data_IF_315852207628
#
_entry.id   IF_315852207628
#
_cell.length_a   1.000
_cell.length_b   1.000
_cell.length_c   1.000
_cell.angle_alpha   90.00
_cell.angle_beta   90.00
_cell.angle_gamma   90.00
#
_symmetry.space_group_name_H-M   'P 1'
#
loop_
_entity.id
_entity.type
_entity.pdbx_description
1 polymer ?
#
# COMPACT_ATOMS: atom_id res chain seq x y z
N UNK A 1 18.05 -5.55 -60.20
CA UNK A 1 16.66 -5.68 -59.17
C UNK A 1 16.66 -4.53 -58.77
N UNK A 2 15.77 -3.85 -59.19
CA UNK A 2 15.46 -2.04 -58.04
C UNK A 2 14.02 -2.86 -57.36
N UNK A 3 14.72 -2.25 -55.98
CA UNK A 3 13.47 -2.81 -55.17
C UNK A 3 12.31 -1.46 -55.02
N UNK A 4 11.20 -1.45 -55.74
CA UNK A 4 9.97 -0.85 -55.77
C UNK A 4 9.70 -0.62 -54.32
N UNK A 5 9.88 0.64 -54.01
CA UNK A 5 9.51 1.21 -52.75
C UNK A 5 7.94 1.17 -52.88
N UNK A 6 6.95 0.67 -52.21
CA UNK A 6 5.51 1.13 -52.73
C UNK A 6 5.37 2.64 -52.22
N UNK A 7 4.70 3.25 -53.24
CA UNK A 7 3.93 4.55 -52.80
C UNK A 7 3.96 4.82 -51.34
N UNK A 8 2.63 4.08 -51.10
CA UNK A 8 1.79 4.02 -49.71
C UNK A 8 3.31 3.29 -48.72
N UNK A 9 3.94 3.04 -49.04
CA UNK A 9 5.52 2.87 -47.89
C UNK A 9 5.25 4.07 -46.89
N UNK A 10 5.61 5.02 -47.26
CA UNK A 10 5.58 6.60 -46.77
C UNK A 10 4.58 7.08 -45.63
N UNK A 11 2.88 6.75 -46.80
CA UNK A 11 1.91 6.70 -45.48
C UNK A 11 1.80 5.59 -44.17
N UNK A 12 2.52 4.46 -44.16
CA UNK A 12 2.62 3.44 -42.78
C UNK A 12 3.38 4.07 -42.11
N UNK A 13 4.22 5.75 -42.18
CA UNK A 13 5.03 5.94 -41.72
C UNK A 13 4.42 6.91 -40.34
N UNK A 14 3.34 7.80 -40.89
CA UNK A 14 2.31 8.69 -40.14
C UNK A 14 2.11 8.45 -39.02
N UNK A 15 2.44 7.83 -38.04
CA UNK A 15 1.95 7.51 -36.45
C UNK A 15 2.50 8.56 -35.67
N UNK A 16 2.24 8.41 -34.23
CA UNK A 16 2.05 8.89 -33.22
C UNK A 16 3.85 9.03 -33.01
N UNK A 17 3.92 7.28 -32.85
CA UNK A 17 5.80 7.34 -32.54
C UNK A 17 6.81 7.89 -33.54
N UNK A 18 6.09 8.29 -34.71
CA UNK A 18 7.11 8.78 -36.07
C UNK A 18 7.11 10.59 -35.78
N UNK A 19 5.81 10.74 -35.29
CA UNK A 19 5.98 12.30 -34.56
C UNK A 19 6.34 12.79 -32.92
N UNK A 20 6.28 11.58 -32.30
CA UNK A 20 6.95 11.77 -31.15
C UNK A 20 8.58 11.60 -31.47
N UNK A 21 8.87 10.59 -32.09
CA UNK A 21 10.37 10.49 -32.75
C UNK A 21 10.77 11.95 -33.07
N UNK A 22 10.46 12.45 -34.05
CA UNK A 22 10.70 13.87 -34.89
C UNK A 22 10.69 14.89 -33.53
N UNK A 23 9.47 15.11 -32.86
CA UNK A 23 9.66 16.47 -31.73
C UNK A 23 10.68 16.39 -30.67
N UNK A 24 11.23 14.95 -30.32
CA UNK A 24 12.21 14.20 -29.41
C UNK A 24 13.39 15.31 -29.75
N UNK A 25 13.66 14.51 -30.89
CA UNK A 25 14.93 14.80 -32.20
C UNK A 25 15.14 16.24 -32.37
N UNK A 26 14.03 16.98 -32.70
CA UNK A 26 14.31 18.55 -33.13
C UNK A 26 14.81 19.41 -31.74
N UNK A 27 13.57 19.16 -30.94
CA UNK A 27 13.45 20.46 -29.77
C UNK A 27 14.50 19.78 -28.65
N UNK A 28 14.81 17.85 -28.73
CA UNK A 28 15.20 17.37 -26.77
C UNK A 28 16.69 17.32 -27.74
N UNK A 29 17.59 17.86 -28.75
CA UNK A 29 18.23 16.96 -29.43
C UNK A 29 19.71 16.27 -28.04
N UNK A 30 18.95 16.85 -27.43
CA UNK A 30 20.21 16.42 -25.85
C UNK A 30 20.44 15.16 -25.25
N UNK A 31 19.22 14.50 -25.35
CA UNK A 31 18.39 12.94 -24.69
C UNK A 31 19.24 11.73 -25.75
N UNK A 32 19.92 11.91 -26.92
CA UNK A 32 20.54 11.39 -27.26
C UNK A 32 20.37 10.91 -28.88
N UNK A 33 20.94 10.04 -29.64
CA UNK A 33 20.52 9.77 -30.86
C UNK A 33 19.42 9.20 -31.27
N UNK A 34 19.14 8.84 -32.69
CA UNK A 34 17.83 8.28 -32.89
C UNK A 34 17.32 6.90 -32.09
N UNK A 35 18.52 6.00 -31.45
CA UNK A 35 18.31 4.84 -30.99
C UNK A 35 17.88 4.81 -29.57
N UNK A 36 18.30 6.25 -29.10
CA UNK A 36 17.89 6.19 -28.01
C UNK A 36 16.55 7.12 -27.81
N UNK A 37 16.46 8.08 -28.53
CA UNK A 37 14.87 8.34 -28.98
C UNK A 37 13.94 7.49 -29.09
N UNK A 38 14.33 6.28 -30.06
CA UNK A 38 13.21 5.17 -30.51
C UNK A 38 12.77 4.57 -28.71
N UNK A 39 14.10 4.04 -27.97
CA UNK A 39 13.65 3.80 -26.78
C UNK A 39 12.65 4.66 -25.98
N UNK A 40 13.17 5.70 -25.59
CA UNK A 40 11.85 6.82 -25.10
C UNK A 40 10.69 6.61 -25.65
N UNK A 41 10.62 6.81 -26.77
CA UNK A 41 9.03 6.66 -27.59
C UNK A 41 8.20 5.27 -27.17
N UNK A 42 9.43 4.41 -27.15
CA UNK A 42 8.68 2.70 -26.91
C UNK A 42 7.92 3.11 -25.15
N UNK A 43 8.96 3.73 -24.43
CA UNK A 43 8.73 3.51 -22.57
C UNK A 43 7.89 4.54 -22.50
N UNK A 44 7.18 5.70 -23.59
CA UNK A 44 6.57 7.02 -23.38
C UNK A 44 4.98 6.13 -23.95
N UNK A 45 4.90 5.68 -25.09
CA UNK A 45 4.17 4.42 -25.40
C UNK A 45 3.11 3.57 -24.24
N UNK A 46 4.43 3.06 -23.81
CA UNK A 46 4.03 1.82 -22.59
C UNK A 46 3.38 2.48 -21.69
N UNK A 47 4.03 3.71 -20.86
CA UNK A 47 3.11 4.27 -20.31
C UNK A 47 1.56 5.47 -20.53
N UNK A 48 1.19 5.56 -21.81
CA UNK A 48 0.06 5.62 -22.26
C UNK A 48 -0.62 4.53 -22.33
N UNK A 49 -0.25 3.31 -22.46
CA UNK A 49 -0.80 2.08 -22.78
C UNK A 49 -1.76 1.79 -21.26
N UNK A 50 -0.41 2.02 -20.32
CA UNK A 50 -0.82 1.54 -18.77
C UNK A 50 -2.13 2.60 -18.09
N UNK A 51 -1.26 3.84 -18.97
CA UNK A 51 -2.86 5.15 -17.92
C UNK A 51 -3.82 5.22 -18.36
N UNK A 52 -4.24 4.75 -19.91
CA UNK A 52 -5.59 5.23 -21.32
C UNK A 52 -5.68 3.68 -21.22
N UNK A 53 -5.80 2.24 -20.72
CA UNK A 53 -6.54 0.88 -21.29
C UNK A 53 -7.71 1.60 -21.81
N UNK A 54 -7.54 0.76 -23.32
CA UNK A 54 -9.15 0.54 -23.36
C UNK A 54 -10.13 -0.24 -23.24
N UNK A 55 -9.52 -0.89 -22.40
CA UNK A 55 -10.55 -2.43 -21.70
C UNK A 55 -11.28 -2.02 -20.42
N UNK A 56 -11.35 -0.65 -19.54
CA UNK A 56 -11.77 -1.13 -18.88
C UNK A 56 -13.30 -1.02 -18.70
N UNK A 57 -13.81 -2.00 -17.08
CA UNK A 57 -14.94 -2.05 -17.27
C UNK A 57 -15.48 -1.31 -16.86
N UNK A 58 -17.34 -1.51 -16.70
CA UNK A 58 -18.10 -0.58 -15.68
C UNK A 58 -17.27 -0.58 -14.05
N UNK A 59 -17.48 0.33 -13.87
CA UNK A 59 -17.53 0.52 -12.04
C UNK A 59 -15.91 0.30 -11.58
N UNK A 60 -15.16 0.30 -13.01
CA UNK A 60 -13.16 0.57 -12.70
C UNK A 60 -12.69 1.56 -13.14
N UNK A 61 -11.50 1.99 -12.29
CA UNK A 61 -10.82 3.29 -12.15
C UNK A 61 -9.41 3.39 -12.60
N UNK A 62 -8.62 3.73 -13.42
CA UNK A 62 -7.22 3.85 -13.31
C UNK A 62 -7.12 5.15 -12.12
N UNK A 63 -5.77 4.17 -11.50
CA UNK A 63 -5.64 5.43 -10.12
C UNK A 63 -3.93 5.15 -10.10
N UNK A 64 -3.32 6.16 -10.44
CA UNK A 64 -1.58 6.11 -10.14
C UNK A 64 -1.61 6.21 -7.96
N UNK A 65 -0.56 5.40 -7.74
CA UNK A 65 0.15 5.09 -6.91
C UNK A 65 1.43 4.54 -6.54
N UNK A 66 1.92 4.50 -5.10
CA UNK A 66 3.22 4.36 -5.14
C UNK A 66 3.49 3.00 -5.25
N UNK A 67 4.74 2.89 -5.92
CA UNK A 67 5.48 1.80 -5.74
C UNK A 67 5.57 0.42 -4.64
N UNK A 68 5.02 -0.72 -4.58
CA UNK A 68 5.90 -1.26 -3.19
C UNK A 68 7.20 -1.28 -2.85
N UNK A 69 8.11 -1.33 -3.58
CA UNK A 69 9.43 -1.28 -3.99
C UNK A 69 10.16 0.38 -3.94
N UNK A 70 9.28 1.02 -3.55
CA UNK A 70 10.06 2.50 -3.25
C UNK A 70 10.50 2.50 -2.35
N UNK A 71 11.30 2.73 -1.94
CA UNK A 71 12.79 2.98 -0.47
C UNK A 71 11.68 4.23 0.20
N UNK A 72 11.83 3.53 1.66
CA UNK A 72 11.05 4.42 2.71
C UNK A 72 11.79 5.69 3.08
N UNK A 73 12.74 5.99 1.93
CA UNK A 73 13.19 7.45 2.28
C UNK A 73 12.26 8.23 2.45
N UNK A 74 11.81 8.80 3.40
CA UNK A 74 11.00 9.98 4.07
C UNK A 74 11.12 11.94 3.41
N UNK A 75 12.13 11.90 2.41
CA UNK A 75 12.74 13.14 2.37
C UNK A 75 12.41 13.03 0.80
N UNK A 76 11.77 11.83 0.02
CA UNK A 76 11.74 12.31 -1.52
C UNK A 76 10.26 12.71 -1.86
N UNK A 77 10.09 13.95 -2.80
CA UNK A 77 8.85 14.27 -2.83
C UNK A 77 8.02 13.24 -3.65
N UNK A 78 6.86 13.08 -4.02
CA UNK A 78 5.99 12.35 -4.45
C UNK A 78 6.20 12.50 -5.74
N UNK A 79 6.63 13.04 -6.42
CA UNK A 79 7.49 13.65 -7.72
C UNK A 79 8.41 12.41 -8.21
N UNK A 80 9.68 12.32 -7.03
CA UNK A 80 10.44 11.02 -7.08
C UNK A 80 10.03 9.81 -6.97
N UNK A 81 8.72 9.22 -6.62
CA UNK A 81 8.70 8.33 -6.30
C UNK A 81 7.93 7.72 -7.84
N UNK A 82 8.56 5.93 -7.68
CA UNK A 82 7.65 5.21 -8.64
C UNK A 82 6.64 5.11 -8.91
N UNK A 83 5.90 5.41 -9.86
CA UNK A 83 4.42 5.53 -9.96
C UNK A 83 3.54 4.71 -10.77
N UNK A 84 2.84 3.73 -10.21
CA UNK A 84 2.04 2.74 -11.04
C UNK A 84 0.81 3.22 -10.77
N UNK A 85 0.11 3.06 -12.22
CA UNK A 85 -1.20 3.15 -12.49
C UNK A 85 -2.23 1.48 -12.18
N UNK A 86 -2.48 1.96 -11.39
CA UNK A 86 -3.38 0.60 -10.95
C UNK A 86 -5.08 0.52 -10.98
N UNK A 87 -5.83 -0.30 -11.84
CA UNK A 87 -6.72 -0.95 -12.03
C UNK A 87 -7.82 -1.40 -10.88
N UNK A 88 -8.69 -0.08 -9.92
CA UNK A 88 -9.45 -0.79 -8.91
C UNK A 88 -10.65 -1.04 -9.56
N UNK A 89 -11.21 -1.57 -9.05
CA UNK A 89 -12.58 -1.86 -8.71
C UNK A 89 -13.97 -0.99 -7.80
N UNK A 90 -13.70 0.17 -7.97
CA UNK A 90 -14.61 1.25 -7.24
C UNK A 90 -16.25 0.65 -6.86
N UNK A 91 -16.42 -0.44 -7.76
CA UNK A 91 -18.00 -0.32 -7.65
C UNK A 91 -18.19 -1.69 -8.44
N UNK A 92 -18.33 -2.87 -7.96
CA UNK A 92 -18.25 -4.14 -8.28
C UNK A 92 -19.78 -4.47 -7.91
N UNK A 93 -20.22 -5.47 -8.92
CA UNK A 93 -21.81 -5.96 -8.48
C UNK A 93 -22.45 -6.89 -7.40
N UNK A 94 -21.17 -7.45 -6.98
CA UNK A 94 -21.58 -7.76 -5.30
C UNK A 94 -21.37 -6.33 -4.41
N UNK A 95 -21.00 -5.74 -4.58
CA UNK A 95 -21.88 -4.48 -3.90
C UNK A 95 -22.90 -4.04 -4.10
N UNK A 96 -23.81 -4.02 -5.31
CA UNK A 96 -24.91 -3.93 -5.69
C UNK A 96 -26.00 -4.70 -5.50
N UNK A 97 -25.40 -6.35 -5.03
CA UNK A 97 -26.54 -7.34 -4.18
C UNK A 97 -26.21 -7.15 -2.67
N UNK A 98 -25.58 -6.42 -2.18
CA UNK A 98 -25.18 -6.12 -0.80
C UNK A 98 -25.88 -4.70 -0.39
N UNK A 99 -26.43 -4.10 -1.39
CA UNK A 99 -27.23 -2.97 -1.35
C UNK A 99 -28.63 -3.35 -1.36
N UNK A 100 -29.11 -4.28 -2.51
CA UNK A 100 -30.12 -4.66 -2.80
C UNK A 100 -30.57 -5.50 -1.14
N UNK A 101 -29.74 -6.48 -0.96
CA UNK A 101 -29.93 -7.11 0.34
C UNK A 101 -29.65 -6.17 1.65
N UNK A 102 -30.61 -5.34 1.60
CA UNK A 102 -30.06 -3.86 2.28
C UNK A 102 -28.90 -4.48 3.51
N UNK A 103 -27.85 -4.27 3.24
CA UNK A 103 -26.85 -4.62 3.68
C UNK A 103 -26.42 -3.50 4.56
N UNK A 104 -25.70 -2.89 5.98
CA UNK A 104 -25.56 -2.08 6.36
C UNK A 104 -24.37 -1.17 5.14
N UNK A 105 -24.14 0.22 5.06
CA UNK A 105 -23.48 1.14 3.85
C UNK A 105 -22.46 1.18 4.61
N UNK A 106 -22.13 1.29 6.01
CA UNK A 106 -21.25 0.94 6.63
C UNK A 106 -20.15 -0.23 6.26
N UNK A 107 -20.71 -1.29 6.25
CA UNK A 107 -20.17 -2.42 5.83
C UNK A 107 -19.78 -2.96 4.34
N UNK A 108 -20.64 -2.31 3.33
CA UNK A 108 -20.24 -2.38 2.00
C UNK A 108 -19.47 -1.09 1.57
N UNK A 109 -18.97 -0.10 2.36
CA UNK A 109 -17.92 0.68 2.13
C UNK A 109 -16.63 0.52 2.62
N UNK A 110 -16.73 -0.33 3.77
CA UNK A 110 -15.89 -0.90 4.76
C UNK A 110 -14.90 -2.29 3.94
N UNK A 111 -15.78 -2.83 3.05
CA UNK A 111 -15.31 -3.95 2.31
C UNK A 111 -14.86 -3.58 1.29
N UNK A 112 -15.17 -2.52 0.17
CA UNK A 112 -14.73 -0.93 -0.46
C UNK A 112 -13.37 -0.77 -0.18
N UNK A 113 -13.51 0.04 0.81
CA UNK A 113 -12.07 0.22 1.18
C UNK A 113 -10.75 -0.84 1.07
N UNK A 114 -11.16 -1.90 1.93
CA UNK A 114 -10.33 -2.91 1.79
C UNK A 114 -9.98 -3.36 0.44
N UNK A 115 -10.91 -3.73 -0.19
CA UNK A 115 -10.28 -4.22 -1.62
C UNK A 115 -9.71 -3.64 -2.06
N UNK A 116 -9.77 -2.17 -2.40
CA UNK A 116 -9.04 -1.24 -3.35
C UNK A 116 -7.97 -1.18 -2.64
N UNK A 117 -7.31 -1.21 -1.42
CA UNK A 117 -6.14 -1.49 -1.05
C UNK A 117 -5.42 -2.71 -1.49
N UNK A 118 -6.26 -4.03 -0.96
CA UNK A 118 -5.25 -5.12 -1.47
C UNK A 118 -5.35 -5.44 -2.91
N UNK A 119 -6.07 -4.77 -4.18
CA UNK A 119 -6.11 -4.92 -5.25
C UNK A 119 -4.90 -4.01 -6.07
N UNK A 120 -4.72 -2.54 -5.66
CA UNK A 120 -3.43 -1.88 -5.50
C UNK A 120 -2.22 -2.77 -5.27
N UNK A 121 -2.00 -3.35 -4.33
CA UNK A 121 -1.29 -4.21 -3.73
C UNK A 121 -0.42 -5.45 -4.75
N UNK A 122 -1.73 -6.60 -4.78
CA UNK A 122 -1.40 -7.38 -6.23
C UNK A 122 -0.68 -6.86 -7.26
N UNK A 123 -1.30 -5.76 -7.38
CA UNK A 123 -0.56 -5.09 -8.44
C UNK A 123 1.05 -4.08 -8.34
N UNK A 124 1.20 -4.34 -7.56
CA UNK A 124 2.87 -3.86 -6.93
C UNK A 124 2.63 -2.33 -6.30
N UNK A 125 1.71 -2.34 -5.91
CA UNK A 125 1.49 -0.25 -5.97
C UNK A 125 0.72 -0.26 -4.04
N UNK A 126 0.84 0.54 -3.76
CA UNK A 126 -0.10 0.91 -2.26
C UNK A 126 -0.33 2.09 -2.09
N UNK A 127 -1.94 2.61 -1.61
CA UNK A 127 -2.47 3.23 -1.44
C UNK A 127 -2.39 3.60 -0.04
N UNK A 128 -2.45 5.17 -0.37
CA UNK A 128 -2.67 5.68 1.08
C UNK A 128 -4.50 5.83 1.49
N UNK A 129 -4.14 6.10 2.59
CA UNK A 129 -5.66 6.44 3.18
C UNK A 129 -6.43 7.72 2.53
N UNK A 130 -5.74 8.58 2.18
CA UNK A 130 -6.25 10.12 1.30
C UNK A 130 -6.74 9.38 -0.02
N UNK A 131 -5.89 8.39 -0.65
CA UNK A 131 -6.20 7.74 -1.76
C UNK A 131 -7.38 7.26 -1.52
N UNK A 132 -7.89 7.01 -1.19
CA UNK A 132 -9.33 5.68 -0.77
C UNK A 132 -10.11 7.17 -0.36
N UNK A 133 -9.83 7.91 0.72
CA UNK A 133 -10.95 9.15 0.87
C UNK A 133 -11.59 9.70 -0.36
N UNK A 134 -10.24 9.82 -1.44
CA UNK A 134 -10.75 10.88 -2.35
C UNK A 134 -12.01 9.76 -3.46
N UNK A 135 -11.24 8.45 -3.84
CA UNK A 135 -11.96 7.67 -4.54
C UNK A 135 -13.49 7.05 -3.75
N UNK A 136 -13.28 7.06 -2.57
CA UNK A 136 -15.20 6.61 -1.39
C UNK A 136 -15.57 8.01 -1.36
N UNK A 137 -14.91 9.25 -1.70
CA UNK A 137 -15.89 10.58 -0.84
C UNK A 137 -16.02 10.51 0.75
N UNK A 138 -15.20 9.98 1.34
CA UNK A 138 -15.15 10.12 2.35
C UNK A 138 -13.93 10.78 3.67
N UNK A 139 -14.15 10.72 5.01
CA UNK A 139 -13.37 11.50 5.68
C UNK A 139 -12.39 10.73 5.99
N UNK A 140 -11.07 11.25 6.31
CA UNK A 140 -9.59 10.35 6.87
C UNK A 140 -9.82 9.63 7.75
N UNK A 141 -10.79 10.07 9.08
CA UNK A 141 -11.03 9.55 10.29
C UNK A 141 -11.95 8.31 9.43
N UNK A 142 -12.74 7.93 8.93
CA UNK A 142 -14.15 7.07 8.72
C UNK A 142 -13.02 5.86 7.86
N UNK A 143 -11.86 6.42 6.90
CA UNK A 143 -11.38 5.20 6.26
C UNK A 143 -10.41 4.66 7.56
N UNK A 144 -9.51 5.71 8.36
CA UNK A 144 -9.16 4.68 8.75
C UNK A 144 -9.74 3.91 10.23
N UNK A 145 -10.81 4.79 10.32
CA UNK A 145 -11.70 3.35 11.36
C UNK A 145 -11.78 2.47 10.58
N UNK A 146 -12.21 2.09 9.20
CA UNK A 146 -12.61 0.78 8.34
C UNK A 146 -11.43 -0.06 8.23
N UNK A 147 -9.96 0.59 7.96
CA UNK A 147 -8.58 0.04 8.60
C UNK A 147 -8.59 -0.86 9.57
N UNK A 148 -8.56 0.18 10.73
CA UNK A 148 -8.72 -0.79 12.53
C UNK A 148 -9.40 -1.62 12.02
N UNK A 149 -10.77 -1.11 11.87
CA UNK A 149 -11.78 -2.19 12.16
C UNK A 149 -11.54 -3.39 11.73
N UNK A 150 -11.22 -3.63 10.24
CA UNK A 150 -11.44 -4.67 9.58
C UNK A 150 -9.67 -5.67 9.82
N UNK A 151 -8.50 -5.27 10.39
CA UNK A 151 -7.13 -5.15 10.64
C UNK A 151 -7.41 -5.97 12.78
N UNK A 152 -8.34 -5.53 13.38
CA UNK A 152 -8.83 -6.10 14.38
C UNK A 152 -9.81 -7.30 14.21
N UNK A 153 -10.92 -7.44 13.40
CA UNK A 153 -11.95 -8.45 12.98
C UNK A 153 -10.75 -9.37 12.63
N UNK A 154 -10.02 -9.39 11.41
CA UNK A 154 -9.22 -10.39 10.90
C UNK A 154 -8.04 -11.10 11.24
N UNK A 155 -7.45 -9.97 12.16
CA UNK A 155 -5.59 -10.41 13.14
C UNK A 155 -4.97 -10.01 11.44
N UNK A 156 -4.94 -9.34 10.92
CA UNK A 156 -4.46 -9.68 9.51
C UNK A 156 -4.16 -7.71 9.49
N UNK A 157 -2.84 -7.49 8.52
CA UNK A 157 -2.44 -6.22 8.01
C UNK A 157 -2.61 -5.86 7.08
N UNK A 158 -3.50 -4.90 6.30
CA UNK A 158 -4.04 -4.22 5.77
C UNK A 158 -2.85 -3.50 4.69
N UNK A 159 -2.40 -3.67 3.65
CA UNK A 159 -1.05 -3.26 2.93
C UNK A 159 -1.80 -1.92 2.54
N UNK A 160 -1.81 -1.08 3.25
CA UNK A 160 -1.73 0.03 2.97
C UNK A 160 -0.16 0.98 3.06
N UNK A 161 -0.33 1.94 2.21
CA UNK A 161 1.08 2.92 2.33
C UNK A 161 1.73 3.04 3.60
N UNK A 162 0.91 3.54 4.14
CA UNK A 162 1.42 3.72 6.30
C UNK A 162 1.94 2.15 7.09
N UNK A 163 0.67 1.45 6.67
CA UNK A 163 1.76 -0.02 7.12
C UNK A 163 3.25 -0.63 6.80
N UNK A 164 3.22 -0.52 4.95
CA UNK A 164 3.95 -1.66 4.56
C UNK A 164 5.18 -0.55 4.49
N UNK A 165 5.20 0.85 4.74
CA UNK A 165 6.25 1.32 4.86
C UNK A 165 6.67 2.13 6.25
N UNK A 166 5.35 1.92 7.05
CA UNK A 166 5.79 2.76 8.33
C UNK A 166 5.84 4.00 8.39
N UNK A 167 5.12 4.53 7.57
CA UNK A 167 5.15 5.95 7.37
C UNK A 167 3.98 6.83 8.12
N UNK A 168 3.07 5.94 9.24
CA UNK A 168 1.88 6.61 10.05
C UNK A 168 1.98 6.25 11.25
N UNK A 169 1.31 6.79 12.27
CA UNK A 169 1.61 6.53 13.62
C UNK A 169 0.63 4.80 13.93
N UNK A 170 0.25 4.39 12.77
CA UNK A 170 0.01 2.86 13.14
C UNK A 170 -0.33 1.92 14.07
N UNK A 171 -0.79 1.81 15.28
CA UNK A 171 -0.68 1.76 16.32
C UNK A 171 -1.11 -0.04 16.27
N UNK A 172 -2.18 0.20 15.18
CA UNK A 172 -2.93 -1.31 15.19
C UNK A 172 -1.79 -2.65 14.51
N UNK A 173 -1.06 -2.25 13.46
CA UNK A 173 -0.12 -2.99 13.02
C UNK A 173 0.59 -3.82 13.82
N UNK A 174 1.48 -3.17 14.49
CA UNK A 174 2.57 -3.46 15.51
C UNK A 174 2.02 -4.16 16.43
N UNK A 175 0.60 -3.89 17.06
CA UNK A 175 0.00 -5.29 18.27
C UNK A 175 -0.46 -6.29 17.80
N UNK A 176 -0.39 -6.18 15.94
CA UNK A 176 -0.68 -7.34 15.46
C UNK A 176 0.63 -8.46 15.39
N UNK A 177 1.67 -7.70 14.83
CA UNK A 177 2.55 -8.15 15.20
C UNK A 177 2.87 -8.78 16.32
N UNK A 178 3.35 -7.81 17.47
CA UNK A 178 3.39 -8.66 18.87
C UNK A 178 2.63 -9.78 19.31
N UNK A 179 0.89 -9.70 19.06
CA UNK A 179 0.20 -10.93 19.24
C UNK A 179 0.33 -12.11 18.85
N UNK A 180 1.04 -12.05 17.25
CA UNK A 180 1.11 -13.50 16.54
C UNK A 180 2.72 -14.03 17.22
N UNK A 181 3.48 -12.89 17.65
CA UNK A 181 4.46 -13.33 18.57
C UNK A 181 4.07 -13.99 19.68
N UNK A 182 3.36 -13.64 20.27
CA UNK A 182 3.06 -14.73 21.71
C UNK A 182 2.34 -15.65 21.21
N UNK A 183 1.48 -15.73 20.17
CA UNK A 183 1.02 -16.77 19.89
C UNK A 183 2.10 -17.96 19.71
N UNK A 184 3.59 -17.73 19.43
CA UNK A 184 4.72 -18.41 19.01
C UNK A 184 4.87 -18.64 17.81
N UNK A 185 4.54 -17.84 16.75
CA UNK A 185 4.35 -17.75 15.45
C UNK A 185 6.33 -17.07 15.26
N UNK A 186 7.13 -18.01 14.13
CA UNK A 186 8.53 -17.39 14.34
C UNK A 186 7.96 -15.80 13.23
N UNK A 187 9.09 -15.29 13.30
CA UNK A 187 9.62 -14.11 13.12
C UNK A 187 9.36 -14.17 11.41
N UNK A 188 9.64 -15.06 10.56
CA UNK A 188 9.34 -15.50 9.40
C UNK A 188 8.17 -15.85 8.69
N UNK A 189 7.60 -16.64 9.27
CA UNK A 189 6.25 -16.30 9.54
C UNK A 189 5.36 -15.31 9.99
N UNK A 190 5.16 -14.77 11.03
CA UNK A 190 5.11 -12.99 11.05
C UNK A 190 5.10 -12.11 9.68
N UNK A 191 6.32 -12.52 9.71
CA UNK A 191 6.71 -11.08 8.20
C UNK A 191 5.95 -11.80 7.10
N UNK A 192 5.53 -13.17 7.06
CA UNK A 192 4.66 -12.95 5.33
C UNK A 192 3.45 -12.42 5.66
N UNK A 193 2.81 -13.29 7.29
CA UNK A 193 1.50 -12.73 7.50
C UNK A 193 1.04 -11.46 7.70
N UNK A 194 2.04 -10.52 7.70
CA UNK A 194 1.86 -9.31 7.94
C UNK A 194 2.54 -8.22 6.94
N UNK A 195 3.26 -8.75 5.72
CA UNK A 195 3.50 -7.87 4.77
C UNK A 195 4.71 -7.16 5.25
N UNK A 196 5.74 -7.54 6.39
CA UNK A 196 6.62 -6.61 6.52
C UNK A 196 7.85 -7.60 6.07
N UNK A 197 9.05 -6.87 6.31
CA UNK A 197 10.48 -7.59 6.05
C UNK A 197 10.75 -8.30 7.59
N UNK A 198 11.09 -9.51 8.00
CA UNK A 198 11.44 -9.94 9.10
C UNK A 198 12.54 -8.97 9.84
N UNK A 199 13.29 -8.04 9.55
CA UNK A 199 13.74 -6.97 10.43
C UNK A 199 12.91 -5.84 11.34
N UNK A 200 11.62 -5.44 10.30
CA UNK A 200 10.56 -4.68 10.75
C UNK A 200 10.21 -5.34 11.72
N UNK A 201 9.79 -6.53 11.45
CA UNK A 201 9.14 -7.44 12.85
C UNK A 201 10.15 -7.68 14.08
N UNK A 202 11.32 -7.83 13.87
CA UNK A 202 12.02 -8.16 14.90
C UNK A 202 12.56 -7.01 15.82
N UNK A 203 12.28 -5.63 15.61
CA UNK A 203 12.53 -4.51 15.89
C UNK A 203 11.25 -4.43 16.93
N UNK A 204 9.83 -4.12 15.76
CA UNK A 204 8.61 -4.64 17.09
C UNK A 204 8.55 -5.28 18.10
N UNK A 205 9.10 -6.73 17.91
CA UNK A 205 9.45 -7.89 19.25
C UNK A 205 10.20 -6.94 20.18
N UNK A 206 11.53 -6.41 20.04
CA UNK A 206 12.10 -6.09 20.58
C UNK A 206 11.55 -4.82 21.73
N UNK A 207 11.03 -3.71 20.40
CA UNK A 207 10.57 -2.70 21.05
C UNK A 207 9.40 -3.35 22.65
N UNK A 208 8.32 -4.44 21.89
CA UNK A 208 7.51 -4.97 23.08
C UNK A 208 8.42 -5.21 24.43
N UNK A 209 9.54 -6.19 24.16
CA UNK A 209 10.39 -6.48 25.35
C UNK A 209 11.26 -5.39 25.90
N UNK A 210 11.04 -4.39 25.63
CA UNK A 210 11.70 -3.32 26.51
C UNK A 210 10.52 -2.86 27.51
N UNK A 211 9.34 -2.35 26.73
CA UNK A 211 8.03 -2.21 27.09
C UNK A 211 7.73 -3.23 28.20
N UNK A 212 7.51 -4.42 27.95
CA UNK A 212 7.41 -5.41 29.07
C UNK A 212 7.94 -5.33 30.40
N UNK A 213 9.50 -5.00 29.69
CA UNK A 213 10.61 -5.23 31.24
C UNK A 213 10.80 -4.02 31.97
N UNK A 214 10.49 -2.68 31.34
CA UNK A 214 9.83 -1.29 32.02
C UNK A 214 8.34 -1.35 33.06
N UNK A 215 7.32 -2.20 32.73
CA UNK A 215 5.80 -2.59 33.07
C UNK A 215 6.07 -3.36 33.98
N UNK A 216 7.22 -4.36 34.21
CA UNK A 216 7.14 -4.97 35.16
C UNK A 216 8.19 -4.20 36.67
N UNK A 217 8.94 -3.33 36.30
CA UNK A 217 9.36 -2.07 36.89
C UNK A 217 8.48 -1.24 37.61
N UNK A 218 7.50 -1.07 36.97
CA UNK A 218 5.69 -0.73 37.62
C UNK A 218 5.87 1.26 37.28
N UNK A 219 6.47 0.76 36.39
CA UNK A 219 6.76 2.45 35.38
C UNK A 219 4.73 2.74 34.64
N UNK A 220 5.02 4.55 34.42
CA UNK A 220 3.97 4.65 33.82
C UNK A 220 4.19 4.78 32.48
N UNK A 221 3.04 4.81 31.75
CA UNK A 221 2.80 5.03 30.29
C UNK A 221 3.82 5.98 29.94
N UNK A 222 3.92 7.38 30.53
CA UNK A 222 4.55 8.34 30.51
C UNK A 222 6.10 8.37 30.46
N UNK A 223 6.14 7.44 31.93
CA UNK A 223 7.74 7.01 31.82
C UNK A 223 8.66 6.06 31.12
N UNK A 224 7.56 5.13 30.38
CA UNK A 224 7.93 4.36 29.14
C UNK A 224 8.00 5.07 28.26
N UNK A 225 7.23 5.66 27.94
CA UNK A 225 7.10 6.55 26.74
C UNK A 225 8.55 7.64 26.07
N UNK A 226 8.67 7.90 27.40
CA UNK A 226 10.12 8.87 27.35
C UNK A 226 11.49 8.17 27.71
N UNK A 227 11.38 6.87 28.31
CA UNK A 227 12.15 6.04 28.18
C UNK A 227 12.84 5.45 27.07
N UNK A 228 11.52 4.81 26.23
CA UNK A 228 11.67 4.18 24.92
C UNK A 228 11.90 4.99 24.14
N UNK A 229 11.74 6.11 23.52
CA UNK A 229 11.30 7.13 22.22
C UNK A 229 9.81 6.42 21.64
N UNK A 230 9.05 5.19 22.35
CA UNK A 230 7.92 4.87 21.66
C UNK A 230 6.26 5.90 22.17
N UNK A 231 5.98 6.02 20.90
CA UNK A 231 4.83 6.96 21.48
C UNK A 231 3.88 6.64 22.19
N UNK A 232 3.26 7.28 23.49
CA UNK A 232 2.37 6.47 24.45
C UNK A 232 1.66 5.75 24.04
N UNK A 233 0.54 5.93 23.01
CA UNK A 233 -0.38 5.21 22.10
C UNK A 233 0.23 3.67 21.96
N UNK A 234 1.51 3.49 21.29
CA UNK A 234 2.09 2.09 21.20
C UNK A 234 2.40 1.89 22.63
N UNK A 235 2.71 1.90 23.53
CA UNK A 235 3.00 1.69 24.92
C UNK A 235 1.58 1.10 25.79
N UNK A 236 0.75 2.23 25.50
CA UNK A 236 -0.46 1.89 25.77
C UNK A 236 -0.70 0.11 25.80
N UNK A 237 -0.96 -0.20 23.59
CA UNK A 237 -1.54 -1.11 23.39
C UNK A 237 -0.43 -2.52 24.05
N UNK A 238 0.59 -2.16 23.88
CA UNK A 238 1.66 -3.58 24.70
C UNK A 238 1.84 -3.51 25.81
N UNK A 239 1.22 -2.47 26.80
CA UNK A 239 0.67 -2.95 28.25
C UNK A 239 -0.60 -3.92 28.28
N UNK A 240 -1.73 -3.48 27.24
CA UNK A 240 -2.70 -4.54 26.96
C UNK A 240 -2.32 -5.74 26.79
N UNK A 241 -2.05 -5.97 25.81
CA UNK A 241 -1.33 -7.48 25.37
C UNK A 241 -0.79 -8.35 26.40
N UNK A 242 0.49 -7.06 27.35
CA UNK A 242 0.73 -8.12 28.34
C UNK A 242 0.33 -8.38 29.36
N UNK A 243 -1.06 -7.61 29.61
CA UNK A 243 -2.19 -7.93 30.88
C UNK A 243 -2.97 -8.99 30.02
N UNK A 244 -3.17 -9.57 29.01
CA UNK A 244 -3.64 -10.86 28.20
C UNK A 244 -3.04 -11.68 28.56
N UNK A 245 -1.49 -11.78 28.19
CA UNK A 245 -0.26 -12.75 28.32
C UNK A 245 -0.42 -13.57 29.70
N UNK A 246 -0.36 -12.12 30.79
CA UNK A 246 -0.28 -12.59 32.47
C UNK A 246 -1.65 -13.05 32.70
N UNK A 247 -2.62 -13.00 32.25
CA UNK A 247 -4.30 -13.65 32.47
C UNK A 247 -4.33 -15.30 31.93
N UNK A 248 -4.18 -15.25 30.37
CA UNK A 248 -3.88 -16.54 30.22
C UNK A 248 -2.84 -17.48 30.06
N UNK A 249 -1.52 -17.07 31.22
CA UNK A 249 -0.28 -17.69 31.98
C UNK A 249 -1.31 -17.99 33.17
N UNK A 250 -1.80 -17.32 34.15
CA UNK A 250 -2.87 -17.89 34.96
C UNK A 250 -3.74 -19.06 34.93
N UNK A 251 -4.25 -18.64 33.96
CA UNK A 251 -5.67 -19.92 33.91
C UNK A 251 -4.83 -21.56 33.50
N UNK A 252 -3.77 -21.60 32.60
CA UNK A 252 -3.29 -22.78 32.61
C UNK A 252 -2.19 -23.40 33.86
N UNK A 253 -2.52 -22.65 34.83
CA UNK A 253 -1.55 -23.22 35.97
C UNK A 253 -2.40 -23.48 37.35
N UNK A 254 -3.97 -23.11 36.98
CA UNK A 254 -4.66 -24.35 37.64
C UNK A 254 -5.45 -25.48 36.83
#
# INVERSE_FOLDING_TARGET
>A
MMNQVSPFSSMLRKTFDSALEYLLYTEYRFLGGKRVVKMIVNDVKGLIDQFFPDNLEVGQVIWPAVSVDESQEQHKKIEDHKIIPVRLNLVTREDMEKLEKKVKKTEIEKARAVRLFNEAYEQGALLTQADVVVLLGKSIPTVSKYVQQYQNEHDEVLPTRGNIHDIGPGITHKGIIVRKKLEKKSTSQIAKETNHSPEAVDRYIRDYGRVKMLIGKRMTVEEISYATGISRGVVEQYRELHKLENDINSDKKE
#
